data_IF_072020836163
#
_entry.id   IF_072020836163
#
_cell.length_a   1.000
_cell.length_b   1.000
_cell.length_c   1.000
_cell.angle_alpha   90.00
_cell.angle_beta   90.00
_cell.angle_gamma   90.00
#
_symmetry.space_group_name_H-M   'P 1'
#
loop_
_entity.id
_entity.type
_entity.pdbx_description
1 polymer ?
#
# COMPACT_ATOMS: atom_id res chain seq x y z
N UNK A 1 16.97 -11.16 11.37
CA UNK A 1 15.47 -11.29 11.33
C UNK A 1 15.34 -11.28 9.84
N UNK A 2 14.96 -12.76 9.44
CA UNK A 2 14.94 -13.51 8.04
C UNK A 2 14.12 -12.27 7.03
N UNK A 3 14.19 -12.46 6.07
CA UNK A 3 13.69 -11.55 4.90
C UNK A 3 13.72 -12.29 3.83
N UNK A 4 13.12 -11.57 2.87
CA UNK A 4 12.92 -12.08 1.43
C UNK A 4 12.75 -10.93 0.44
N UNK A 5 13.29 -11.11 -0.65
CA UNK A 5 13.01 -10.18 -1.73
C UNK A 5 12.37 -10.88 -2.50
N UNK A 6 10.42 -10.07 -3.08
CA UNK A 6 9.48 -10.61 -3.54
C UNK A 6 9.70 -8.88 -5.14
N UNK A 7 9.21 -9.53 -6.39
CA UNK A 7 9.10 -8.56 -6.85
C UNK A 7 7.74 -7.50 -6.59
N UNK A 8 7.72 -6.26 -7.07
CA UNK A 8 5.68 -5.65 -7.48
C UNK A 8 5.23 -6.16 -8.25
N UNK A 9 3.90 -6.70 -8.12
CA UNK A 9 3.18 -5.74 -7.05
C UNK A 9 3.15 -7.00 -5.88
N UNK A 10 3.81 -8.26 -6.09
CA UNK A 10 3.51 -8.97 -4.91
C UNK A 10 3.68 -8.65 -3.88
N UNK A 11 4.97 -8.05 -3.70
CA UNK A 11 5.23 -7.23 -2.35
C UNK A 11 4.14 -6.12 -1.55
N UNK A 12 3.92 -5.41 -2.51
CA UNK A 12 2.39 -4.87 -1.94
C UNK A 12 1.62 -5.27 -2.03
N UNK A 13 0.92 -6.30 -2.45
CA UNK A 13 -0.16 -7.31 -2.41
C UNK A 13 0.06 -8.51 -1.15
N UNK A 14 0.79 -9.01 -0.59
CA UNK A 14 1.05 -9.00 0.74
C UNK A 14 1.14 -7.71 1.69
N UNK A 15 1.61 -6.67 1.53
CA UNK A 15 1.68 -5.62 2.87
C UNK A 15 0.38 -5.12 2.68
N UNK A 16 -0.54 -4.82 1.52
CA UNK A 16 -1.99 -4.63 1.60
C UNK A 16 -3.03 -5.64 2.07
N UNK A 17 -2.46 -7.07 2.54
CA UNK A 17 -2.91 -8.29 2.71
C UNK A 17 -3.95 -9.24 1.96
N UNK A 18 -3.94 -8.67 0.56
CA UNK A 18 -4.59 -9.12 -0.47
C UNK A 18 -3.50 -10.73 -0.83
N UNK A 19 -2.50 -10.88 -0.55
CA UNK A 19 -2.01 -11.67 -0.96
C UNK A 19 -1.40 -12.64 0.28
N UNK A 20 -2.10 -13.98 0.76
CA UNK A 20 -1.66 -14.64 1.85
C UNK A 20 -0.90 -15.77 1.61
N UNK A 21 -0.53 -16.35 0.42
CA UNK A 21 0.43 -17.38 0.14
C UNK A 21 1.42 -16.66 -1.09
N UNK A 22 2.59 -16.83 -0.71
CA UNK A 22 3.73 -16.35 -1.31
C UNK A 22 3.83 -17.51 -2.25
N UNK A 23 4.56 -17.96 -3.53
CA UNK A 23 4.98 -19.27 -4.20
C UNK A 23 6.07 -19.27 -4.31
N UNK A 24 6.78 -20.09 -3.98
CA UNK A 24 8.65 -20.39 -4.20
C UNK A 24 8.65 -21.82 -4.40
N UNK A 25 9.71 -21.91 -5.22
CA UNK A 25 10.03 -23.20 -5.68
C UNK A 25 11.37 -24.42 -4.76
N UNK A 26 11.28 -23.38 -3.52
CA UNK A 26 12.13 -24.03 -2.62
C UNK A 26 11.36 -23.87 -1.37
N UNK A 27 11.79 -24.67 -0.81
CA UNK A 27 11.06 -25.12 0.91
C UNK A 27 11.84 -24.23 1.63
N UNK A 28 11.75 -24.21 3.20
CA UNK A 28 12.58 -23.36 4.59
C UNK A 28 12.09 -24.24 5.67
N UNK A 29 12.85 -24.38 6.48
CA UNK A 29 12.35 -24.65 7.68
C UNK A 29 12.40 -23.77 8.91
N UNK A 30 12.25 -22.54 7.99
CA UNK A 30 11.67 -21.16 8.96
C UNK A 30 10.12 -21.02 9.26
N UNK A 31 9.40 -20.67 10.27
CA UNK A 31 8.63 -20.51 10.76
C UNK A 31 8.68 -19.34 11.84
N UNK A 32 7.54 -18.39 11.50
CA UNK A 32 7.42 -17.08 12.88
C UNK A 32 7.96 -15.50 11.59
N UNK A 33 8.55 -14.51 12.48
CA UNK A 33 8.27 -13.28 11.83
C UNK A 33 9.75 -13.48 10.55
N UNK A 34 9.36 -12.80 9.51
CA UNK A 34 9.80 -12.95 8.02
C UNK A 34 9.99 -11.23 7.30
N UNK A 35 10.52 -10.41 7.39
CA UNK A 35 10.56 -9.13 6.76
C UNK A 35 10.50 -9.42 4.95
N UNK A 36 9.22 -8.79 4.78
CA UNK A 36 9.26 -8.71 3.06
C UNK A 36 9.83 -7.01 2.47
N UNK A 37 10.63 -7.66 1.67
CA UNK A 37 11.13 -6.61 0.93
C UNK A 37 11.33 -6.52 -0.40
N UNK A 38 10.39 -5.40 -1.04
CA UNK A 38 10.15 -5.42 -2.71
C UNK A 38 11.74 -5.42 -3.27
N UNK A 39 11.77 -6.09 -4.29
CA UNK A 39 12.83 -6.09 -5.05
C UNK A 39 12.90 -5.28 -5.73
N UNK A 40 14.11 -4.64 -6.39
CA UNK A 40 14.49 -3.54 -7.26
C UNK A 40 13.96 -3.74 -8.42
N UNK A 41 13.46 -4.67 -9.42
CA UNK A 41 12.95 -4.85 -10.45
C UNK A 41 11.53 -5.44 -9.96
N UNK A 42 10.64 -5.10 -10.87
CA UNK A 42 9.48 -5.71 -10.76
C UNK A 42 9.43 -7.01 -11.46
N UNK A 43 7.99 -7.61 -11.21
CA UNK A 43 7.58 -8.87 -12.05
C UNK A 43 7.32 -8.79 -13.39
N UNK A 44 6.38 -7.37 -13.62
CA UNK A 44 5.76 -6.91 -15.39
C UNK A 44 6.50 -5.63 -15.61
N UNK A 45 6.11 -5.48 -16.79
CA UNK A 45 6.93 -4.76 -17.47
C UNK A 45 6.23 -2.78 -17.12
N UNK A 46 7.46 -1.87 -17.52
CA UNK A 46 6.93 -0.37 -17.00
C UNK A 46 5.56 -0.70 -17.02
N UNK A 47 5.17 0.11 -18.09
CA UNK A 47 3.53 -0.14 -18.74
C UNK A 47 2.51 -0.90 -17.79
N UNK A 48 2.70 -2.04 -17.65
CA UNK A 48 1.73 -2.99 -16.87
C UNK A 48 2.07 -2.43 -15.15
N UNK A 49 3.08 -2.04 -15.14
CA UNK A 49 3.57 -1.99 -13.04
C UNK A 49 2.55 -0.09 -12.99
N UNK A 50 2.30 0.71 -13.72
CA UNK A 50 1.98 1.96 -14.25
C UNK A 50 0.34 1.53 -14.06
N UNK A 51 -0.21 1.10 -14.72
CA UNK A 51 -1.40 0.48 -14.55
C UNK A 51 -1.97 -0.41 -13.62
N UNK A 52 -1.32 -1.14 -12.91
CA UNK A 52 -1.51 -1.80 -11.70
C UNK A 52 -1.44 -0.54 -10.54
N UNK A 53 -0.17 0.47 -10.46
CA UNK A 53 -0.43 1.59 -9.53
C UNK A 53 -2.03 2.26 -9.57
N UNK A 54 -2.43 2.40 -10.97
CA UNK A 54 -3.71 3.53 -11.16
C UNK A 54 -4.76 2.64 -10.42
N UNK A 55 -4.55 1.12 -10.92
CA UNK A 55 -6.00 0.29 -10.39
C UNK A 55 -5.56 0.29 -8.76
N UNK A 56 -4.76 0.26 -8.17
CA UNK A 56 -4.39 0.12 -7.05
C UNK A 56 -4.38 1.33 -5.96
N UNK A 57 -4.63 2.85 -7.03
CA UNK A 57 -4.45 4.13 -6.41
C UNK A 57 -3.35 4.02 -5.40
N UNK A 58 -2.11 3.26 -6.41
CA UNK A 58 -0.76 3.97 -4.91
C UNK A 58 0.55 4.22 -5.75
N UNK A 59 1.59 4.30 -5.21
CA UNK A 59 2.86 4.11 -5.75
C UNK A 59 3.53 2.99 -5.18
N UNK A 60 4.05 2.19 -6.32
CA UNK A 60 5.00 0.84 -5.69
C UNK A 60 6.70 1.25 -5.14
N UNK A 61 6.64 0.91 -4.16
CA UNK A 61 8.47 1.20 -3.36
C UNK A 61 9.02 0.16 -3.75
N UNK A 62 9.83 0.52 -4.76
CA UNK A 62 11.29 -0.75 -4.77
C UNK A 62 12.62 -0.45 -3.96
N UNK A 63 13.22 -1.43 -3.67
CA UNK A 63 14.08 -1.94 -3.25
C UNK A 63 14.31 -1.72 -1.73
N UNK A 64 12.73 -1.63 -1.25
CA UNK A 64 12.39 -1.02 0.81
C UNK A 64 12.27 -2.47 1.52
N UNK A 65 12.30 -2.56 2.66
CA UNK A 65 11.37 -3.28 3.70
C UNK A 65 10.13 -2.67 3.43
N UNK A 66 8.90 -3.55 3.76
CA UNK A 66 7.83 -2.94 3.65
C UNK A 66 7.08 -3.63 4.81
N UNK A 67 6.84 -4.80 5.37
CA UNK A 67 6.10 -5.30 6.10
C UNK A 67 6.71 -6.53 7.03
N UNK A 68 6.75 -6.50 8.22
CA UNK A 68 6.68 -8.21 8.67
C UNK A 68 5.33 -8.81 8.52
N UNK A 69 5.66 -9.99 8.11
CA UNK A 69 4.66 -11.32 8.11
C UNK A 69 5.40 -12.28 9.39
N UNK A 70 4.07 -12.93 9.80
CA UNK A 70 4.64 -14.49 10.16
C UNK A 70 4.10 -15.55 8.92
N UNK A 71 5.65 -16.41 8.87
CA UNK A 71 5.66 -17.15 8.11
C UNK A 71 5.30 -18.83 8.82
N UNK A 72 3.79 -19.08 8.63
CA UNK A 72 2.96 -20.00 9.55
C UNK A 72 2.86 -21.31 9.15
N UNK A 73 3.29 -21.48 7.60
CA UNK A 73 3.37 -22.67 6.88
C UNK A 73 3.91 -22.41 5.91
N UNK A 74 4.75 -23.40 5.31
CA UNK A 74 5.30 -23.80 3.93
C UNK A 74 5.17 -25.55 3.59
N UNK A 75 4.24 -25.16 2.56
CA UNK A 75 3.86 -26.92 1.96
C UNK A 75 4.05 -26.80 0.34
N UNK A 76 3.73 -28.17 0.03
CA UNK A 76 3.79 -28.42 -1.13
C UNK A 76 2.80 -27.67 -1.88
N UNK A 77 2.50 -26.81 -3.00
CA UNK A 77 1.28 -26.49 -3.94
C UNK A 77 0.16 -27.33 -4.02
N UNK A 78 -0.84 -26.53 -3.47
CA UNK A 78 -2.26 -27.36 -3.86
C UNK A 78 -3.25 -26.27 -4.44
N UNK A 79 -4.36 -27.08 -5.22
CA UNK A 79 -4.77 -26.44 -6.49
C UNK A 79 -5.80 -25.56 -5.28
N UNK A 80 -6.24 -24.47 -5.42
CA UNK A 80 -6.78 -23.81 -4.90
C UNK A 80 -6.16 -22.70 -3.60
N UNK A 81 -4.19 -22.88 -4.14
CA UNK A 81 -3.69 -21.80 -3.54
C UNK A 81 -3.47 -20.74 -4.68
N UNK A 82 -3.94 -20.58 -5.62
CA UNK A 82 -3.95 -19.70 -6.78
C UNK A 82 -4.52 -18.14 -6.67
N UNK A 83 -5.68 -18.45 -5.58
CA UNK A 83 -6.25 -17.38 -5.30
C UNK A 83 -6.06 -16.48 -4.49
N UNK A 84 -5.35 -17.05 -2.98
CA UNK A 84 -4.48 -16.43 -2.09
C UNK A 84 -3.02 -15.88 -2.25
N UNK A 85 -2.58 -16.99 -3.60
CA UNK A 85 -1.34 -16.17 -4.19
C UNK A 85 -1.68 -15.21 -5.02
N UNK A 86 -2.65 -14.81 -5.44
CA UNK A 86 -2.60 -13.98 -7.33
C UNK A 86 -2.25 -14.39 -7.82
N UNK A 87 -2.53 -15.62 -8.70
CA UNK A 87 -1.31 -16.33 -9.54
C UNK A 87 -2.61 -17.14 -10.20
N UNK A 88 -2.71 -16.82 -11.64
CA UNK A 88 -3.35 -17.64 -13.06
C UNK A 88 -3.27 -19.03 -12.30
N UNK A 89 -1.52 -19.69 -12.28
CA UNK A 89 -1.59 -21.03 -11.87
C UNK A 89 -0.26 -20.71 -11.40
N UNK A 90 -0.23 -22.15 -10.77
CA UNK A 90 0.81 -22.30 -9.70
C UNK A 90 1.72 -23.78 -9.85
N UNK A 91 3.37 -23.75 -10.23
CA UNK A 91 4.25 -24.88 -10.63
C UNK A 91 3.35 -25.66 -9.67
N UNK A 92 3.13 -26.83 -10.06
CA UNK A 92 2.78 -28.69 -9.04
C UNK A 92 3.73 -28.30 -8.15
N UNK A 93 5.25 -28.47 -8.62
CA UNK A 93 6.21 -28.62 -7.68
C UNK A 93 7.07 -27.66 -6.56
N UNK A 94 6.03 -25.96 -6.89
CA UNK A 94 6.02 -25.69 -6.34
C UNK A 94 5.80 -25.46 -4.68
N UNK A 95 6.06 -24.77 -3.96
CA UNK A 95 5.83 -24.57 -2.18
C UNK A 95 4.95 -23.45 -1.96
N UNK A 96 4.11 -23.42 -1.20
CA UNK A 96 2.92 -22.82 -1.11
C UNK A 96 3.18 -22.07 0.59
N UNK A 97 4.04 -20.98 0.70
CA UNK A 97 4.34 -20.57 2.14
C UNK A 97 3.37 -19.41 2.83
N UNK A 98 2.85 -20.01 3.91
CA UNK A 98 1.32 -19.57 4.15
C UNK A 98 1.82 -18.07 4.85
N UNK A 99 1.25 -16.78 4.65
CA UNK A 99 1.49 -15.98 5.45
C UNK A 99 0.41 -15.41 6.06
N UNK A 100 0.91 -14.76 7.14
CA UNK A 100 -0.53 -14.60 8.46
C UNK A 100 0.47 -13.29 9.35
N UNK A 101 -0.43 -12.51 10.00
CA UNK A 101 -0.36 -11.22 10.90
C UNK A 101 0.87 -10.23 10.16
N UNK A 102 0.41 -9.86 8.93
CA UNK A 102 0.95 -8.68 7.84
C UNK A 102 1.03 -7.41 8.84
N UNK A 103 2.29 -7.28 8.91
CA UNK A 103 2.73 -5.86 10.33
C UNK A 103 3.54 -4.60 9.17
N UNK A 104 3.22 -4.28 8.90
CA UNK A 104 3.73 -2.60 7.96
C UNK A 104 4.84 -2.11 8.83
N UNK A 105 6.04 -2.13 8.28
CA UNK A 105 6.75 -0.96 8.99
C UNK A 105 7.51 0.39 8.36
N UNK A 106 7.89 1.10 9.19
CA UNK A 106 8.38 2.32 7.76
C UNK A 106 9.45 1.93 7.40
N UNK A 107 9.43 2.46 5.79
CA UNK A 107 10.06 1.91 5.04
C UNK A 107 11.54 2.53 5.28
N UNK A 108 12.63 1.47 4.90
CA UNK A 108 14.27 1.25 4.18
C UNK A 108 14.51 0.70 3.60
N UNK A 109 15.50 1.51 2.71
CA UNK A 109 16.17 0.95 1.52
C UNK A 109 16.90 -0.53 2.20
N UNK A 110 16.64 -1.49 1.31
CA UNK A 110 17.24 -3.03 1.50
C UNK A 110 17.56 -3.31 0.47
N UNK A 111 19.00 -4.04 0.32
CA UNK A 111 19.24 -4.76 -0.89
C UNK A 111 18.99 -5.84 -0.97
N UNK A 112 18.03 -6.50 -1.97
CA UNK A 112 17.26 -8.15 -1.96
C UNK A 112 18.72 -8.64 -2.69
N UNK A 113 18.48 -10.08 -2.06
CA UNK A 113 18.99 -11.23 -2.10
C UNK A 113 18.31 -12.47 -2.91
N UNK A 114 18.78 -13.01 -3.46
CA UNK A 114 17.77 -14.74 -3.41
C UNK A 114 18.17 -15.60 -2.53
N UNK A 115 16.63 -16.17 -2.42
CA UNK A 115 16.76 -16.73 -1.33
C UNK A 115 15.97 -15.95 0.18
N UNK A 116 16.22 -16.82 1.60
CA UNK A 116 16.69 -15.98 3.07
C UNK A 116 17.15 -15.17 3.10
N UNK A 117 17.99 -14.21 3.73
CA UNK A 117 18.56 -13.53 4.16
C UNK A 117 18.76 -12.49 5.40
N UNK A 118 19.37 -12.07 6.43
CA UNK A 118 19.18 -11.57 7.52
C UNK A 118 19.35 -10.10 7.37
N UNK A 119 18.65 -9.33 8.07
CA UNK A 119 18.56 -7.79 8.09
C UNK A 119 18.98 -7.42 9.61
N UNK A 120 19.22 -6.89 9.64
CA UNK A 120 19.55 -6.12 10.93
C UNK A 120 18.59 -6.09 11.96
N UNK A 121 17.80 -6.42 12.62
CA UNK A 121 16.83 -5.86 13.64
C UNK A 121 16.35 -4.20 13.96
N UNK A 122 17.79 -3.73 14.37
CA UNK A 122 17.82 -2.65 15.03
C UNK A 122 17.38 -1.64 13.73
N UNK A 123 16.81 -2.29 12.06
CA UNK A 123 16.80 -1.27 11.09
C UNK A 123 15.46 -1.40 11.00
N UNK A 124 14.32 -2.26 11.48
CA UNK A 124 12.95 -2.24 11.88
C UNK A 124 12.30 -1.64 12.58
N UNK A 125 11.56 -0.43 12.35
CA UNK A 125 11.12 0.17 12.55
C UNK A 125 9.22 -0.06 12.53
N UNK A 126 8.32 -0.76 13.60
CA UNK A 126 6.79 -1.12 12.98
C UNK A 126 6.49 0.37 12.49
N UNK A 127 5.44 0.17 11.83
CA UNK A 127 4.67 1.73 11.24
C UNK A 127 3.56 1.78 12.42
N UNK A 128 3.13 2.91 12.71
CA UNK A 128 2.08 3.24 13.26
C UNK A 128 0.41 2.97 13.18
N UNK A 129 0.72 2.55 11.83
CA UNK A 129 -0.83 2.41 11.11
C UNK A 129 -0.54 1.20 10.40
N UNK A 130 -1.09 0.31 10.31
CA UNK A 130 -1.65 -0.66 9.21
C UNK A 130 -2.13 -0.84 7.64
N UNK A 131 -2.18 -1.03 6.88
CA UNK A 131 -2.68 -0.92 5.65
C UNK A 131 -4.59 -0.76 5.91
N UNK A 132 -4.99 -0.26 5.05
CA UNK A 132 -6.48 0.23 5.34
C UNK A 132 -7.01 1.14 6.42
N UNK A 133 -6.29 0.99 7.74
CA UNK A 133 -6.64 1.47 8.93
C UNK A 133 -7.43 2.74 8.51
N UNK A 134 -8.51 3.40 9.32
CA UNK A 134 -9.13 4.50 8.79
C UNK A 134 -8.36 5.10 9.85
N UNK A 135 -7.90 6.29 9.37
CA UNK A 135 -7.48 7.74 10.44
C UNK A 135 -8.18 8.80 10.11
N UNK A 136 -7.56 9.78 10.92
CA UNK A 136 -8.70 11.20 10.52
C UNK A 136 -6.99 12.28 10.84
N UNK A 137 -7.12 13.16 10.18
CA UNK A 137 -6.28 14.37 10.10
C UNK A 137 -6.25 15.51 11.31
N UNK A 138 -5.39 15.53 12.07
CA UNK A 138 -5.64 16.11 13.27
C UNK A 138 -5.48 17.93 12.81
N UNK A 139 -6.28 18.54 13.56
CA UNK A 139 -6.44 19.78 13.36
C UNK A 139 -5.03 21.15 13.24
N UNK A 140 -5.01 21.80 12.38
CA UNK A 140 -3.83 22.58 11.80
C UNK A 140 -3.06 22.11 10.70
N UNK A 141 -3.79 20.44 9.88
CA UNK A 141 -2.75 19.86 9.19
C UNK A 141 -3.42 20.81 7.75
N UNK A 142 -2.47 21.58 7.36
CA UNK A 142 -2.91 22.73 5.65
C UNK A 142 -1.84 22.05 4.59
N UNK A 143 -2.39 22.12 3.76
CA UNK A 143 -1.97 22.05 2.47
C UNK A 143 -1.68 23.43 1.92
N UNK A 144 -0.90 24.29 2.41
CA UNK A 144 -0.02 25.72 2.39
C UNK A 144 -0.29 25.93 0.71
N UNK A 145 0.06 24.78 0.08
CA UNK A 145 0.21 25.42 -1.58
C UNK A 145 -0.94 25.20 -2.29
N UNK A 146 -2.01 24.72 -1.37
CA UNK A 146 -3.59 24.78 -2.33
C UNK A 146 -4.44 25.44 -1.25
N UNK A 147 -3.95 25.96 -0.09
CA UNK A 147 -4.91 26.93 1.15
C UNK A 147 -5.75 25.55 1.49
N UNK A 148 -5.99 23.98 1.39
CA UNK A 148 -6.91 23.25 1.59
C UNK A 148 -6.22 23.02 3.16
N UNK A 149 -7.41 22.83 4.24
CA UNK A 149 -7.85 22.55 5.50
C UNK A 149 -7.96 21.03 5.64
N UNK A 150 -7.31 19.79 5.92
CA UNK A 150 -7.49 18.74 5.90
C UNK A 150 -7.79 18.41 7.37
N UNK A 151 -7.91 19.42 8.53
CA UNK A 151 -8.38 19.05 9.94
C UNK A 151 -10.00 18.37 9.44
N UNK A 152 -9.91 17.00 10.38
CA UNK A 152 -11.46 16.46 10.51
C UNK A 152 -11.63 15.83 9.02
N UNK A 153 -10.61 15.56 8.21
CA UNK A 153 -10.61 15.01 6.91
C UNK A 153 -10.45 13.48 7.53
N UNK A 154 -10.96 12.56 7.25
CA UNK A 154 -11.06 11.16 7.30
C UNK A 154 -10.43 10.34 5.81
N UNK A 155 -10.01 9.04 6.29
CA UNK A 155 -9.24 8.44 5.02
C UNK A 155 -9.03 6.81 5.72
N UNK A 156 -7.80 6.30 4.51
CA UNK A 156 -7.64 4.98 5.08
C UNK A 156 -6.09 5.39 4.38
N UNK A 157 -5.54 4.51 5.59
CA UNK A 157 -3.77 4.90 5.86
C UNK A 157 -3.41 3.98 4.82
N UNK A 158 -2.85 4.08 3.79
CA UNK A 158 -2.06 2.93 2.49
C UNK A 158 -0.48 2.53 2.72
N UNK A 159 0.15 3.10 1.40
CA UNK A 159 1.37 3.22 1.38
C UNK A 159 2.19 4.04 2.34
N UNK A 160 3.38 3.39 3.05
CA UNK A 160 4.49 4.65 4.17
C UNK A 160 5.49 5.03 2.64
N UNK A 161 5.62 6.21 2.34
CA UNK A 161 6.97 6.43 1.59
C UNK A 161 7.65 7.09 1.97
N UNK A 162 9.07 6.98 1.60
CA UNK A 162 10.37 7.67 1.69
C UNK A 162 10.51 9.02 0.74
N UNK A 163 10.10 10.07 1.15
CA UNK A 163 10.63 11.19 -0.13
C UNK A 163 11.92 11.31 -0.37
N UNK A 164 11.92 11.98 -1.73
CA UNK A 164 13.31 12.39 -2.08
C UNK A 164 14.10 12.81 -1.14
N UNK A 165 13.63 13.99 -0.05
CA UNK A 165 13.97 14.32 0.89
C UNK A 165 14.73 13.57 2.06
N UNK A 166 14.40 12.28 2.39
CA UNK A 166 14.28 11.30 3.53
C UNK A 166 13.27 11.75 4.58
N UNK A 167 11.93 12.13 4.32
CA UNK A 167 11.00 12.16 5.09
C UNK A 167 10.12 11.34 4.78
N UNK A 168 9.63 11.02 6.20
CA UNK A 168 8.13 9.57 6.00
C UNK A 168 7.59 10.27 5.93
N UNK A 169 6.38 9.82 5.15
CA UNK A 169 4.76 10.47 4.48
C UNK A 169 3.86 8.71 4.66
N UNK A 170 2.73 8.96 5.00
CA UNK A 170 1.51 8.20 4.77
C UNK A 170 1.00 8.56 3.71
N UNK A 171 0.65 7.40 2.64
CA UNK A 171 -0.73 7.75 1.50
C UNK A 171 -2.06 7.89 2.25
N UNK A 172 -2.58 8.83 2.30
CA UNK A 172 -3.86 8.82 2.56
C UNK A 172 -5.38 8.94 2.20
N UNK A 173 -5.74 8.13 1.55
CA UNK A 173 -7.04 7.66 0.59
C UNK A 173 -8.41 8.03 1.46
N UNK A 174 -8.92 9.17 0.60
CA UNK A 174 -9.82 9.50 1.32
C UNK A 174 -11.11 9.27 1.56
N UNK A 175 -12.01 8.89 2.62
CA UNK A 175 -13.24 8.43 2.61
C UNK A 175 -14.60 9.03 1.86
N UNK A 176 -15.35 8.49 1.50
CA UNK A 176 -16.58 9.09 0.63
C UNK A 176 -17.15 10.04 1.37
N UNK A 177 -17.43 10.42 2.55
CA UNK A 177 -17.63 11.41 3.67
C UNK A 177 -16.63 13.04 3.32
N UNK A 178 -15.28 12.82 3.22
CA UNK A 178 -14.40 14.22 3.00
C UNK A 178 -14.29 14.45 1.16
N UNK A 179 -14.68 13.17 0.92
CA UNK A 179 -14.61 13.07 -0.91
C UNK A 179 -15.91 14.26 -1.11
N UNK A 180 -16.91 13.65 -1.22
CA UNK A 180 -18.46 14.40 -0.93
C UNK A 180 -18.51 16.03 -0.04
N UNK A 181 -17.39 16.54 0.98
CA UNK A 181 -17.12 17.00 1.18
C UNK A 181 -16.34 18.04 0.77
N UNK A 182 -15.32 17.99 -0.24
CA UNK A 182 -14.44 18.38 -0.91
C UNK A 182 -14.55 19.63 -1.74
N UNK A 183 -14.30 21.02 -1.09
CA UNK A 183 -14.74 21.89 -2.35
C UNK A 183 -14.29 21.77 -3.70
N UNK A 184 -14.92 21.93 -4.52
CA UNK A 184 -14.87 21.97 -6.07
C UNK A 184 -13.46 22.34 -6.32
N UNK A 185 -12.91 23.72 -6.35
CA UNK A 185 -11.88 24.51 -6.47
C UNK A 185 -10.96 23.72 -5.74
N UNK A 186 -10.50 22.68 -5.12
CA UNK A 186 -9.92 21.84 -4.52
C UNK A 186 -9.68 20.89 -5.78
N UNK A 187 -10.64 20.18 -6.16
CA UNK A 187 -10.36 18.67 -6.99
C UNK A 187 -9.82 19.78 -8.57
N UNK A 188 -10.26 21.08 -9.07
CA UNK A 188 -9.98 21.58 -9.77
C UNK A 188 -8.17 21.87 -9.99
N UNK A 189 -7.66 22.43 -8.51
CA UNK A 189 -6.53 22.62 -8.97
C UNK A 189 -5.65 21.25 -8.78
N UNK A 190 -5.92 20.38 -8.12
CA UNK A 190 -5.71 19.09 -7.93
C UNK A 190 -5.50 17.98 -10.05
N UNK A 191 -6.58 18.12 -10.92
CA UNK A 191 -6.73 17.86 -11.48
C UNK A 191 -5.98 19.00 -12.85
N UNK A 192 -5.93 20.42 -12.98
CA UNK A 192 -4.90 20.92 -13.23
C UNK A 192 -3.44 20.58 -12.93
N UNK A 193 -3.07 20.49 -11.93
CA UNK A 193 -1.92 20.32 -11.50
C UNK A 193 -0.91 18.48 -11.80
N UNK A 194 -2.53 17.73 -12.20
CA UNK A 194 -2.13 16.37 -12.82
C UNK A 194 -1.45 15.73 -11.37
N UNK A 195 -2.50 16.16 -10.25
CA UNK A 195 -2.37 15.14 -9.18
C UNK A 195 -3.70 14.63 -8.54
N UNK A 196 -3.50 13.67 -8.28
CA UNK A 196 -4.54 12.81 -7.45
C UNK A 196 -5.07 13.39 -6.08
N UNK A 197 -6.69 13.62 -6.24
CA UNK A 197 -7.70 14.29 -5.38
C UNK A 197 -8.73 13.11 -4.83
N UNK A 198 -8.04 11.95 -4.69
CA UNK A 198 -8.54 10.88 -4.15
C UNK A 198 -7.71 10.74 -2.80
N UNK A 199 -7.21 11.21 -2.70
CA UNK A 199 -5.78 10.72 -1.69
C UNK A 199 -4.57 12.72 -1.26
N UNK A 200 -3.83 12.01 -0.57
CA UNK A 200 -2.65 12.92 0.28
C UNK A 200 -1.65 11.91 1.26
N UNK A 201 -0.52 12.59 0.77
CA UNK A 201 0.61 12.42 1.58
C UNK A 201 0.80 13.16 2.66
N UNK A 202 0.64 12.84 3.83
CA UNK A 202 0.45 13.29 5.11
C UNK A 202 2.22 12.40 5.91
N UNK A 203 2.15 13.96 6.88
CA UNK A 203 2.78 13.30 8.03
C UNK A 203 2.66 12.29 9.15
N UNK A 204 3.23 11.13 9.59
CA UNK A 204 2.42 10.13 10.85
C UNK A 204 2.31 10.91 11.65
N UNK A 205 2.58 12.10 12.05
CA UNK A 205 2.27 12.48 13.52
C UNK A 205 0.68 13.63 13.31
N UNK A 206 0.51 13.76 11.37
CA UNK A 206 -0.74 14.55 11.13
C UNK A 206 -2.17 13.46 11.28
N UNK A 207 -1.84 12.81 11.20
CA UNK A 207 -2.91 11.51 11.56
C UNK A 207 -3.22 11.29 12.60
N UNK A 208 -4.38 10.50 13.54
CA UNK A 208 -4.51 9.42 14.16
C UNK A 208 -5.96 8.61 13.74
N UNK A 209 -5.55 7.21 14.91
CA UNK A 209 -6.62 6.29 13.98
C UNK A 209 -8.53 7.08 14.63
N UNK A 210 -8.97 6.46 14.07
CA UNK A 210 -10.32 6.74 13.70
C UNK A 210 -11.47 5.43 13.64
N UNK A 211 -12.76 6.03 13.88
CA UNK A 211 -13.39 4.65 13.76
C UNK A 211 -13.86 4.74 12.26
N UNK A 212 -14.28 4.14 11.51
CA UNK A 212 -14.99 3.86 10.08
C UNK A 212 -15.89 4.44 9.84
N UNK A 213 -16.21 5.31 8.69
CA UNK A 213 -17.64 5.77 8.28
C UNK A 213 -18.29 5.42 7.58
N UNK A 214 -17.26 4.42 6.35
CA UNK A 214 -17.80 4.09 4.82
C UNK A 214 -17.54 2.73 4.58
N UNK A 215 -17.85 2.23 3.72
CA UNK A 215 -16.75 1.05 3.03
C UNK A 215 -16.17 1.93 1.48
N UNK A 216 -15.56 0.61 0.91
CA UNK A 216 -14.75 0.97 -0.45
C UNK A 216 -15.89 1.01 -1.53
N UNK A 217 -17.17 0.36 -1.38
CA UNK A 217 -18.20 0.75 -2.33
C UNK A 217 -18.48 2.51 -2.06
N UNK A 218 -18.69 2.76 -1.16
CA UNK A 218 -19.47 4.55 -0.97
C UNK A 218 -17.91 5.07 -1.20
N UNK A 219 -16.86 4.74 -0.91
CA UNK A 219 -15.44 5.64 -1.71
C UNK A 219 -16.13 6.03 -3.50
N UNK A 220 -16.20 4.57 -3.77
CA UNK A 220 -16.52 4.45 -5.22
C UNK A 220 -17.05 5.49 -6.21
N UNK A 221 -18.50 4.86 -4.83
CA UNK A 221 -19.75 5.64 -5.37
C UNK A 221 -19.69 7.59 -5.16
N UNK A 222 -18.82 8.11 -4.70
CA UNK A 222 -18.48 9.16 -4.30
C UNK A 222 -17.80 10.05 -5.30
N UNK A 223 -16.40 9.59 -5.60
CA UNK A 223 -15.85 9.39 -6.79
C UNK A 223 -16.30 9.46 -7.94
N UNK A 224 -17.06 8.43 -8.65
CA UNK A 224 -17.99 8.05 -9.96
C UNK A 224 -19.00 9.74 -10.27
N UNK A 225 -19.95 9.96 -8.69
CA UNK A 225 -20.77 10.92 -8.63
C UNK A 225 -20.58 12.63 -8.66
N UNK A 226 -18.87 12.69 -8.16
CA UNK A 226 -18.18 13.77 -8.06
C UNK A 226 -17.81 13.87 -9.78
N UNK A 227 -17.21 13.28 -10.79
CA UNK A 227 -16.59 12.78 -11.73
C UNK A 227 -18.14 12.92 -12.96
N UNK A 228 -19.25 12.32 -12.83
CA UNK A 228 -20.56 12.62 -13.75
C UNK A 228 -20.86 13.78 -13.64
N UNK A 229 -20.89 14.33 -12.28
CA UNK A 229 -21.43 16.05 -12.24
C UNK A 229 -20.62 17.14 -12.41
N UNK A 230 -19.46 16.61 -12.79
CA UNK A 230 -18.95 18.10 -12.74
C UNK A 230 -17.43 17.55 -14.45
N UNK A 231 -18.10 17.30 -15.00
CA UNK A 231 -17.23 16.23 -16.26
C UNK A 231 -16.61 17.83 -17.22
N UNK A 232 -16.75 18.76 -16.89
CA UNK A 232 -15.80 19.70 -17.28
C UNK A 232 -14.45 19.99 -16.18
N UNK A 233 -14.44 19.57 -15.27
CA UNK A 233 -13.32 19.65 -14.65
C UNK A 233 -11.96 18.33 -15.05
N UNK A 234 -12.21 17.57 -15.54
CA UNK A 234 -11.95 16.22 -15.99
C UNK A 234 -11.41 16.14 -17.94
N UNK A 235 -11.75 17.15 -18.43
CA UNK A 235 -11.69 16.91 -19.91
C UNK A 235 -10.36 17.66 -20.22
N UNK A 236 -9.10 17.15 -20.51
CA UNK A 236 -8.10 17.21 -21.20
C UNK A 236 -8.42 18.77 -22.13
#
# INVERSE_FOLDING_TARGET
>A
MKAISIPQPFAFEILSGLKTIEVRPLDTLHRGDLLVCSAGKPAFSTEEMEEMEDEYGCTFQYGQALCVVNLADVRPAAKGDEEEALLDEIDPEAYSWVLEDVRPVLPFPVKGKQGLFEVDDRLITPSPFRYDETVVVKGGTLALEFGIDFSGWHGRASEILLTEDGEQRVHVMWDSVSLKNMPLTAIEQCVKGGFDWTGVLLRLDEIERAEPRDTWDDVQAAIEAIEEGNPALFEE
#
